data_IF_967758760669
#
_entry.id   IF_967758760669
#
_cell.length_a   1.000
_cell.length_b   1.000
_cell.length_c   1.000
_cell.angle_alpha   90.00
_cell.angle_beta   90.00
_cell.angle_gamma   90.00
#
_symmetry.space_group_name_H-M   'P 1'
#
loop_
_entity.id
_entity.type
_entity.pdbx_description
1 polymer ?
#
# COMPACT_ATOMS: atom_id res chain seq x y z
N UNK A 1 -18.95 64.50 55.13
CA UNK A 1 -18.21 63.92 55.00
C UNK A 1 -18.26 62.61 53.45
N UNK A 2 -18.21 63.08 52.46
CA UNK A 2 -18.13 62.66 51.36
C UNK A 2 -17.19 61.68 51.38
N UNK A 3 -17.34 60.53 51.08
CA UNK A 3 -16.20 59.38 50.58
C UNK A 3 -16.39 58.84 49.17
N UNK A 4 -15.33 59.62 48.23
CA UNK A 4 -15.25 59.66 46.81
C UNK A 4 -14.43 57.92 46.71
N UNK A 5 -15.38 56.96 46.25
CA UNK A 5 -14.89 55.47 45.67
C UNK A 5 -14.33 55.66 44.28
N UNK A 6 -13.19 55.36 44.65
CA UNK A 6 -12.37 55.12 42.77
C UNK A 6 -12.37 53.96 42.18
N UNK A 7 -13.04 53.38 41.37
CA UNK A 7 -13.21 53.17 40.40
C UNK A 7 -11.65 51.80 39.83
N UNK A 8 -11.82 51.05 40.16
CA UNK A 8 -10.28 50.05 39.70
C UNK A 8 -10.96 49.55 38.32
N UNK A 9 -10.24 49.74 37.59
CA UNK A 9 -10.54 48.97 35.96
C UNK A 9 -9.07 47.32 36.29
N UNK A 10 -9.68 46.83 35.92
CA UNK A 10 -9.07 45.53 36.17
C UNK A 10 -8.09 45.29 34.82
N UNK A 11 -6.99 45.60 34.72
CA UNK A 11 -5.88 45.55 33.73
C UNK A 11 -5.81 44.02 33.10
N UNK A 12 -6.51 43.05 33.82
CA UNK A 12 -6.58 41.66 33.18
C UNK A 12 -7.07 41.17 31.83
N UNK A 13 -8.24 42.28 31.60
CA UNK A 13 -8.78 41.82 30.12
C UNK A 13 -8.11 42.37 28.76
N UNK A 14 -6.76 42.86 29.06
CA UNK A 14 -5.70 43.61 27.87
C UNK A 14 -4.88 42.11 27.63
N UNK A 15 -4.59 41.65 28.52
CA UNK A 15 -3.59 40.59 28.41
C UNK A 15 -4.34 39.13 27.63
N UNK A 16 -5.34 38.90 27.49
CA UNK A 16 -6.34 37.87 27.21
C UNK A 16 -6.70 38.04 25.79
N UNK A 17 -6.60 39.25 25.31
CA UNK A 17 -6.76 39.55 23.50
C UNK A 17 -5.39 39.58 22.84
N UNK A 18 -4.06 40.30 23.59
CA UNK A 18 -2.61 39.96 22.97
C UNK A 18 -2.43 38.53 22.86
N UNK A 19 -2.89 37.94 23.71
CA UNK A 19 -2.67 35.97 23.81
C UNK A 19 -2.91 35.31 22.72
N UNK A 20 -4.55 35.63 22.14
CA UNK A 20 -5.45 35.08 21.47
C UNK A 20 -5.33 35.38 19.81
N UNK A 21 -4.33 36.55 19.69
CA UNK A 21 -3.95 37.03 18.54
C UNK A 21 -2.71 36.58 18.41
N UNK A 22 -1.66 36.44 19.20
CA UNK A 22 -0.33 35.63 18.66
C UNK A 22 -0.71 34.19 18.51
N UNK A 23 -1.79 33.28 19.80
CA UNK A 23 -1.87 32.21 18.88
C UNK A 23 -1.97 32.08 17.75
N UNK A 24 -3.26 32.66 17.39
CA UNK A 24 -4.05 32.47 15.71
C UNK A 24 -2.27 32.87 14.63
N UNK A 25 -1.67 34.03 14.54
CA UNK A 25 -0.57 34.07 13.78
C UNK A 25 0.49 32.80 14.22
N UNK A 26 1.13 32.37 15.56
CA UNK A 26 1.59 31.36 15.18
C UNK A 26 0.84 29.90 14.47
N UNK A 27 0.06 29.38 14.91
CA UNK A 27 -0.95 28.55 14.17
C UNK A 27 -0.90 28.59 12.91
N UNK A 28 -0.99 30.23 12.05
CA UNK A 28 -0.85 30.18 10.48
C UNK A 28 0.22 30.04 9.88
N UNK A 29 1.53 30.15 10.58
CA UNK A 29 3.03 30.13 10.51
C UNK A 29 3.38 28.49 10.55
N UNK A 30 2.90 27.31 10.60
CA UNK A 30 2.65 25.71 10.41
C UNK A 30 2.34 25.47 9.34
N UNK A 31 1.73 25.96 8.32
CA UNK A 31 1.28 25.33 7.29
C UNK A 31 2.14 26.00 5.94
N UNK A 32 3.24 26.54 5.98
CA UNK A 32 4.20 26.85 4.94
C UNK A 32 4.97 25.35 4.58
N UNK A 33 4.18 24.58 4.12
CA UNK A 33 5.27 23.30 3.92
C UNK A 33 5.98 23.34 3.00
N UNK A 34 7.78 22.84 3.15
CA UNK A 34 8.81 23.43 2.74
C UNK A 34 8.56 22.65 0.96
N UNK A 35 9.13 23.14 0.23
CA UNK A 35 8.81 23.55 -1.11
C UNK A 35 8.93 21.77 -1.67
N UNK A 36 8.33 20.97 -2.29
CA UNK A 36 8.82 19.66 -2.76
C UNK A 36 10.51 19.60 -3.11
N UNK A 37 10.83 18.46 -2.33
CA UNK A 37 12.60 18.13 -3.23
C UNK A 37 12.38 16.92 -4.38
N UNK A 38 13.19 17.26 -5.07
CA UNK A 38 13.38 16.12 -6.47
C UNK A 38 14.17 15.10 -5.55
N UNK A 39 14.15 13.80 -5.45
CA UNK A 39 15.00 12.50 -5.81
C UNK A 39 15.83 12.88 -6.82
N UNK A 40 17.12 13.16 -6.08
CA UNK A 40 18.60 13.48 -7.34
C UNK A 40 18.47 12.47 -8.44
N UNK A 41 18.41 11.23 -8.18
CA UNK A 41 18.46 9.98 -9.26
C UNK A 41 17.34 10.74 -10.38
N UNK A 42 15.86 11.21 -10.19
CA UNK A 42 15.14 11.76 -10.97
C UNK A 42 15.84 12.80 -12.06
N UNK A 43 17.22 13.95 -11.26
CA UNK A 43 17.10 14.73 -11.61
C UNK A 43 17.41 14.95 -13.53
N UNK A 44 18.20 14.21 -14.02
CA UNK A 44 18.60 13.96 -15.25
C UNK A 44 17.26 13.79 -15.83
N UNK A 45 16.30 13.50 -15.87
CA UNK A 45 14.94 13.21 -16.36
C UNK A 45 14.18 14.28 -16.21
N UNK A 46 14.38 14.75 -15.27
CA UNK A 46 13.76 16.45 -15.44
C UNK A 46 14.36 17.55 -16.26
N UNK A 47 15.75 17.31 -15.96
CA UNK A 47 16.56 18.48 -16.74
C UNK A 47 16.14 18.15 -18.45
N UNK A 48 16.09 16.90 -18.40
CA UNK A 48 16.04 16.42 -20.31
C UNK A 48 14.65 16.77 -20.86
N UNK A 49 13.18 17.21 -20.03
CA UNK A 49 12.00 17.05 -20.24
C UNK A 49 11.15 15.67 -20.14
N UNK A 50 12.19 14.88 -19.72
CA UNK A 50 11.69 12.85 -19.82
C UNK A 50 10.88 12.96 -18.62
N UNK A 51 10.51 13.67 -17.95
CA UNK A 51 9.66 13.72 -16.32
C UNK A 51 9.72 14.93 -16.47
N UNK A 52 8.14 15.59 -15.73
CA UNK A 52 7.78 16.48 -15.51
C UNK A 52 8.52 16.88 -13.99
N UNK A 53 8.62 18.31 -13.44
CA UNK A 53 8.88 18.43 -12.24
C UNK A 53 7.89 17.93 -11.28
N UNK A 54 8.50 17.87 -10.12
CA UNK A 54 8.47 16.90 -9.04
C UNK A 54 6.73 17.63 -8.87
N UNK A 55 6.34 19.06 -8.53
CA UNK A 55 5.51 19.66 -8.14
C UNK A 55 4.07 19.10 -8.98
N UNK A 56 4.51 18.75 -10.45
CA UNK A 56 3.53 18.54 -11.36
C UNK A 56 2.91 16.64 -11.55
N UNK A 57 3.79 15.97 -10.32
CA UNK A 57 3.56 14.61 -10.43
C UNK A 57 3.18 14.56 -8.94
N UNK A 58 3.31 15.08 -8.00
CA UNK A 58 2.65 14.79 -7.03
C UNK A 58 1.01 15.43 -6.67
N UNK A 59 0.44 14.38 -6.03
CA UNK A 59 -1.23 14.93 -5.49
C UNK A 59 -1.14 16.86 -5.04
N UNK A 60 -2.30 17.36 -5.37
CA UNK A 60 -2.34 18.70 -4.57
C UNK A 60 -1.78 18.62 -3.46
N UNK A 61 -2.11 17.52 -2.62
CA UNK A 61 -2.27 17.70 -1.13
C UNK A 61 -1.53 16.15 -0.81
N UNK A 62 -0.40 16.05 -1.11
CA UNK A 62 0.69 14.76 -0.81
C UNK A 62 0.23 14.23 0.93
N UNK A 63 0.67 12.78 0.82
CA UNK A 63 0.44 12.43 2.55
C UNK A 63 1.76 12.79 3.27
N UNK A 64 1.83 13.90 3.81
CA UNK A 64 3.22 13.73 4.80
C UNK A 64 3.59 12.68 5.82
N UNK A 65 4.76 12.59 6.13
CA UNK A 65 4.72 11.46 7.12
C UNK A 65 5.65 11.68 8.02
N UNK A 66 4.88 11.89 9.14
CA UNK A 66 5.56 12.34 10.24
C UNK A 66 6.91 11.88 10.80
N UNK A 67 8.27 12.80 11.11
CA UNK A 67 9.33 12.03 11.03
C UNK A 67 9.55 12.62 12.49
N UNK A 68 8.92 12.59 13.16
CA UNK A 68 9.12 13.30 14.95
C UNK A 68 8.42 12.24 15.66
N UNK A 69 8.90 11.77 16.23
CA UNK A 69 8.21 10.58 17.17
C UNK A 69 8.98 9.02 16.66
N UNK A 70 8.86 8.23 17.47
CA UNK A 70 8.36 6.29 17.60
C UNK A 70 9.91 6.47 16.55
N UNK A 71 11.34 7.30 16.91
CA UNK A 71 12.44 6.66 16.63
C UNK A 71 12.77 7.13 14.97
N UNK A 72 12.01 7.84 14.20
CA UNK A 72 11.97 8.33 12.75
C UNK A 72 12.75 9.44 12.76
N UNK A 73 13.37 9.40 11.63
CA UNK A 73 14.51 10.23 11.39
C UNK A 73 14.73 11.02 9.79
N UNK A 74 14.78 11.96 9.21
CA UNK A 74 14.52 11.85 7.84
C UNK A 74 15.93 10.99 7.30
N UNK A 75 15.63 9.92 6.42
CA UNK A 75 16.59 9.62 5.64
C UNK A 75 17.48 10.38 4.74
N UNK A 76 18.09 9.97 4.14
CA UNK A 76 19.06 10.64 2.99
C UNK A 76 18.79 9.40 1.30
N UNK A 77 18.75 10.25 0.49
CA UNK A 77 18.15 10.09 -0.74
C UNK A 77 19.22 9.07 -1.59
N UNK A 78 18.41 7.83 -2.25
CA UNK A 78 19.96 6.81 -2.51
C UNK A 78 19.96 5.48 -2.26
N UNK A 79 21.24 4.68 -2.85
CA UNK A 79 21.36 3.62 -1.92
C UNK A 79 20.12 2.05 -2.75
N UNK A 80 20.22 0.70 -2.46
CA UNK A 80 19.95 -0.31 -2.87
C UNK A 80 19.66 -1.03 -1.77
N UNK A 81 18.24 -1.43 -1.57
CA UNK A 81 18.17 -2.22 -0.45
C UNK A 81 18.25 -3.57 -1.30
N UNK A 82 19.20 -4.54 -0.52
CA UNK A 82 19.10 -5.88 -1.13
C UNK A 82 18.17 -7.15 -0.18
N UNK A 83 17.59 -7.73 -0.71
CA UNK A 83 16.61 -9.00 -0.13
C UNK A 83 16.76 -10.15 -0.66
N UNK A 84 16.74 -11.43 0.10
CA UNK A 84 17.04 -12.88 -0.23
C UNK A 84 15.02 -13.29 -0.46
N UNK A 85 15.13 -14.07 -1.21
CA UNK A 85 13.05 -14.74 -1.70
C UNK A 85 14.06 -15.73 -2.23
N UNK A 86 13.13 -17.43 -1.55
CA UNK A 86 13.08 -18.23 -2.09
C UNK A 86 12.67 -18.79 -3.49
N UNK A 87 11.53 -18.07 -3.90
CA UNK A 87 10.63 -18.58 -5.12
C UNK A 87 10.43 -17.10 -5.55
N UNK A 88 9.97 -17.00 -6.96
CA UNK A 88 10.02 -16.02 -7.95
C UNK A 88 8.22 -15.19 -7.49
N UNK A 89 7.72 -16.10 -6.83
CA UNK A 89 6.19 -15.92 -6.39
C UNK A 89 6.31 -14.57 -5.14
N UNK A 90 7.62 -14.64 -4.33
CA UNK A 90 7.66 -13.94 -3.33
C UNK A 90 7.98 -12.29 -3.84
N UNK A 91 8.14 -11.77 -4.34
CA UNK A 91 8.28 -10.46 -4.96
C UNK A 91 6.82 -10.20 -4.47
N UNK A 92 5.86 -10.65 -4.21
CA UNK A 92 4.38 -10.00 -3.70
C UNK A 92 5.07 -9.34 -2.52
N UNK A 93 5.84 -9.87 -1.75
CA UNK A 93 6.50 -9.25 -0.27
C UNK A 93 6.48 -7.75 -0.41
N UNK A 94 7.22 -7.54 -1.36
CA UNK A 94 7.24 -6.03 -1.84
C UNK A 94 5.63 -5.01 -1.76
N UNK A 95 4.77 -5.48 -1.89
CA UNK A 95 3.27 -4.94 -1.66
C UNK A 95 3.36 -4.69 -0.11
N UNK A 96 3.77 -5.73 0.56
CA UNK A 96 3.68 -5.61 2.61
C UNK A 96 4.90 -4.84 2.75
N UNK A 97 5.94 -4.25 2.06
CA UNK A 97 7.14 -3.64 2.49
C UNK A 97 6.97 -1.93 2.30
N UNK A 98 6.44 -1.99 1.20
CA UNK A 98 5.98 -0.69 0.46
C UNK A 98 4.55 -0.54 1.22
N UNK A 99 3.90 -0.89 1.08
CA UNK A 99 2.70 -0.92 2.38
C UNK A 99 1.87 0.67 2.11
N UNK A 100 1.54 0.63 0.71
CA UNK A 100 0.75 1.55 -0.04
C UNK A 100 -0.76 1.19 0.26
N UNK A 101 -1.93 1.63 0.65
CA UNK A 101 -3.14 1.35 1.37
C UNK A 101 -4.10 2.18 0.93
N UNK A 102 -5.89 2.19 0.12
CA UNK A 102 -6.25 3.16 0.28
C UNK A 102 -6.47 3.60 1.57
N UNK A 103 -6.45 2.61 2.74
CA UNK A 103 -6.40 2.93 4.10
C UNK A 103 -5.29 2.32 4.78
N UNK A 104 -4.43 3.02 5.57
CA UNK A 104 -3.47 1.97 6.32
C UNK A 104 -3.10 2.30 8.07
N UNK A 105 -2.81 1.13 8.59
CA UNK A 105 -2.32 1.33 10.08
C UNK A 105 -1.14 1.76 10.06
N UNK A 106 -1.54 3.02 11.24
CA UNK A 106 -0.35 4.03 11.43
C UNK A 106 0.22 3.06 12.76
N UNK A 107 1.25 3.72 13.34
CA UNK A 107 2.13 2.72 14.44
C UNK A 107 1.42 2.77 15.66
N UNK A 108 0.21 3.40 16.34
CA UNK A 108 -0.71 2.82 17.23
C UNK A 108 -1.47 2.40 16.83
N UNK A 109 -1.51 1.19 15.50
CA UNK A 109 -2.43 0.39 14.86
C UNK A 109 -3.78 0.95 14.64
N UNK A 110 -3.96 2.11 14.34
CA UNK A 110 -5.62 2.85 13.86
C UNK A 110 -5.36 3.07 12.25
N UNK A 111 -6.55 2.84 11.84
CA UNK A 111 -7.03 2.44 10.56
C UNK A 111 -6.77 4.47 9.71
N UNK A 112 -5.72 5.02 9.34
CA UNK A 112 -5.77 6.04 8.69
C UNK A 112 -5.72 5.93 7.16
N UNK A 113 -6.18 7.08 6.31
CA UNK A 113 -5.96 7.16 4.92
C UNK A 113 -4.74 7.45 4.69
N UNK A 114 -4.39 6.75 3.63
CA UNK A 114 -3.25 6.96 3.02
C UNK A 114 -3.05 7.12 1.61
N UNK A 115 -3.40 6.29 0.56
CA UNK A 115 -3.41 6.24 -0.96
C UNK A 115 -5.04 7.49 -0.92
N UNK A 116 -5.86 7.45 -0.39
CA UNK A 116 -7.08 8.12 -0.09
C UNK A 116 -6.35 9.62 0.68
N UNK A 117 -7.18 10.64 0.51
CA UNK A 117 -7.14 12.06 1.18
C UNK A 117 -7.95 11.93 2.40
N UNK A 118 -9.28 11.21 2.58
CA UNK A 118 -10.26 11.12 3.74
C UNK A 118 -11.12 9.82 3.25
N UNK A 119 -11.36 9.27 4.42
CA UNK A 119 -12.51 8.49 4.41
C UNK A 119 -13.68 8.86 5.17
N UNK A 120 -14.43 9.05 5.08
CA UNK A 120 -16.11 9.00 5.83
C UNK A 120 -17.06 7.80 5.94
N UNK A 121 -17.05 7.30 7.33
CA UNK A 121 -17.74 6.45 7.69
C UNK A 121 -18.90 6.86 8.21
N UNK A 122 -20.28 6.29 7.79
CA UNK A 122 -22.00 6.59 8.61
C UNK A 122 -21.83 5.23 8.95
N UNK A 123 -22.91 4.95 10.40
CA UNK A 123 -23.07 3.28 11.08
C UNK A 123 -22.65 2.16 10.18
N UNK A 124 -21.05 1.86 9.77
CA UNK A 124 -20.30 1.53 9.45
C UNK A 124 -21.11 0.68 8.00
N UNK A 125 -22.07 1.86 7.50
CA UNK A 125 -22.54 1.11 6.10
C UNK A 125 -22.34 1.70 4.84
N UNK A 126 -22.59 3.07 5.00
CA UNK A 126 -21.67 4.15 4.33
C UNK A 126 -20.07 4.41 4.21
N UNK A 127 -19.64 4.07 3.06
CA UNK A 127 -18.25 4.54 3.32
C UNK A 127 -17.65 5.36 1.80
N UNK A 128 -18.02 6.84 2.09
CA UNK A 128 -17.13 8.06 1.00
C UNK A 128 -16.15 7.81 0.91
N UNK A 129 -15.34 7.47 0.40
CA UNK A 129 -13.95 7.35 -0.28
C UNK A 129 -13.09 8.59 -1.11
N UNK A 130 -12.89 9.64 -0.69
CA UNK A 130 -11.91 11.32 -1.57
C UNK A 130 -10.49 10.84 -1.75
N UNK A 131 -10.01 10.66 -3.18
CA UNK A 131 -8.87 10.18 -3.82
C UNK A 131 -8.46 11.70 -3.64
N UNK A 132 -6.84 11.53 -3.51
CA UNK A 132 -5.70 12.82 -3.82
C UNK A 132 -5.99 13.47 -4.92
N UNK A 133 -6.49 15.07 -5.31
CA UNK A 133 -6.29 15.10 -6.29
C UNK A 133 -5.37 15.62 -7.03
N UNK A 134 -5.21 14.95 -8.06
CA UNK A 134 -3.76 14.73 -9.18
C UNK A 134 -3.05 13.81 -8.46
N UNK A 135 -3.26 12.59 -8.01
CA UNK A 135 -2.78 11.93 -7.68
C UNK A 135 -2.99 10.64 -9.01
N UNK A 136 -1.59 9.76 -9.45
CA UNK A 136 -1.39 9.43 -10.82
C UNK A 136 -0.48 8.45 -10.29
N UNK A 137 -1.05 7.25 -11.19
CA UNK A 137 0.00 6.06 -11.21
C UNK A 137 1.47 6.04 -11.46
N UNK A 138 2.33 5.19 -11.50
CA UNK A 138 3.77 5.17 -11.96
C UNK A 138 3.94 5.46 -13.15
N UNK A 139 2.79 5.31 -14.11
CA UNK A 139 3.45 5.85 -15.29
C UNK A 139 3.50 6.92 -15.84
N UNK A 140 2.15 8.10 -14.66
CA UNK A 140 2.08 9.45 -15.00
C UNK A 140 0.35 9.18 -15.22
N UNK A 141 -0.10 8.54 -15.74
CA UNK A 141 -1.86 8.36 -15.57
C UNK A 141 -2.01 8.92 -14.69
N UNK A 142 -3.58 9.59 -14.55
CA UNK A 142 -4.16 10.25 -13.41
C UNK A 142 -4.69 9.02 -12.61
N UNK A 143 -5.60 8.63 -11.45
CA UNK A 143 -5.64 8.14 -10.39
C UNK A 143 -7.03 8.26 -9.93
N UNK A 144 -7.84 8.37 -10.70
CA UNK A 144 -9.28 8.32 -10.67
C UNK A 144 -10.70 7.58 -9.83
N UNK A 145 -11.68 8.14 -9.97
CA UNK A 145 -13.32 7.34 -9.77
C UNK A 145 -13.31 5.86 -11.04
N UNK A 146 -12.62 6.68 -12.33
CA UNK A 146 -13.10 5.61 -13.60
C UNK A 146 -11.93 4.08 -13.25
N UNK A 147 -10.58 4.71 -12.73
CA UNK A 147 -10.43 3.19 -11.65
C UNK A 147 -10.93 1.90 -10.82
N UNK A 148 -12.14 2.91 -9.94
CA UNK A 148 -12.86 2.09 -9.20
C UNK A 148 -14.15 1.70 -10.22
N UNK A 149 -14.68 2.90 -10.61
CA UNK A 149 -15.66 1.88 -11.87
C UNK A 149 -15.15 0.85 -12.73
N UNK A 150 -14.43 1.11 -13.33
CA UNK A 150 -13.73 -0.29 -14.02
C UNK A 150 -13.50 -1.27 -13.36
N UNK A 151 -12.58 -1.32 -11.82
CA UNK A 151 -13.34 -2.25 -11.31
C UNK A 151 -14.36 -2.78 -10.79
N UNK A 152 -15.27 -2.02 -10.56
CA UNK A 152 -16.93 -2.69 -10.42
C UNK A 152 -17.23 -3.23 -11.29
N UNK A 153 -17.70 -2.37 -12.71
CA UNK A 153 -18.38 -2.75 -13.69
C UNK A 153 -17.71 -3.70 -14.33
N UNK A 154 -16.45 -3.31 -14.63
CA UNK A 154 -15.83 -4.52 -15.76
C UNK A 154 -15.15 -5.34 -15.07
N UNK A 155 -14.78 -5.76 -14.13
CA UNK A 155 -13.62 -6.65 -13.42
C UNK A 155 -14.65 -7.75 -12.30
N UNK A 156 -15.33 -6.94 -11.26
CA UNK A 156 -15.74 -7.54 -10.37
C UNK A 156 -17.40 -7.64 -10.33
N UNK A 157 -17.90 -7.80 -11.21
CA UNK A 157 -19.41 -7.89 -11.96
C UNK A 157 -19.22 -8.47 -13.64
N UNK A 158 -18.02 -8.86 -14.09
CA UNK A 158 -18.01 -9.24 -15.42
C UNK A 158 -17.50 -10.80 -14.76
N UNK A 159 -18.82 -11.45 -15.44
CA UNK A 159 -18.85 -12.83 -15.26
C UNK A 159 -18.31 -14.15 -16.16
N UNK A 160 -16.95 -13.27 -16.51
CA UNK A 160 -15.83 -14.26 -17.70
C UNK A 160 -14.59 -14.00 -16.55
N UNK A 161 -14.79 -12.65 -15.72
CA UNK A 161 -13.45 -12.33 -15.10
C UNK A 161 -13.35 -12.81 -14.09
N UNK A 162 -14.82 -12.60 -12.96
CA UNK A 162 -15.42 -13.04 -11.77
C UNK A 162 -16.70 -14.19 -11.72
N UNK A 163 -16.28 -15.40 -12.23
CA UNK A 163 -17.01 -16.36 -12.09
C UNK A 163 -17.86 -16.59 -10.65
N UNK A 164 -17.24 -16.35 -9.91
CA UNK A 164 -17.33 -16.90 -8.44
C UNK A 164 -18.22 -15.68 -8.29
N UNK A 165 -17.99 -14.56 -8.62
CA UNK A 165 -18.90 -13.01 -7.91
C UNK A 165 -17.70 -12.28 -6.96
N UNK A 166 -18.52 -11.87 -6.32
CA UNK A 166 -17.84 -10.89 -5.37
C UNK A 166 -16.79 -10.95 -4.22
N UNK A 167 -15.68 -10.55 -3.96
CA UNK A 167 -14.88 -11.12 -3.11
C UNK A 167 -15.85 -11.11 -1.64
N UNK A 168 -15.43 -11.95 -0.67
CA UNK A 168 -16.60 -11.89 0.76
C UNK A 168 -16.16 -10.81 1.48
N UNK A 169 -15.30 -10.35 1.46
CA UNK A 169 -15.41 -8.92 2.28
C UNK A 169 -15.85 -7.46 1.67
N UNK A 170 -16.76 -7.57 0.50
CA UNK A 170 -17.93 -6.85 -0.25
C UNK A 170 -19.02 -6.90 0.41
N UNK A 171 -19.48 -8.42 0.64
CA UNK A 171 -20.66 -9.25 0.58
C UNK A 171 -21.32 -9.29 2.40
N UNK A 172 -21.95 -8.80 2.34
CA UNK A 172 -22.86 -8.59 4.14
C UNK A 172 -24.10 -9.98 3.86
N UNK A 173 -24.61 -10.77 4.31
CA UNK A 173 -25.20 -11.60 4.48
C UNK A 173 -25.22 -11.73 2.61
N UNK A 174 -24.65 -12.08 2.21
CA UNK A 174 -24.47 -12.38 0.70
C UNK A 174 -24.92 -11.30 -0.31
N UNK A 175 -25.00 -10.20 0.13
CA UNK A 175 -25.41 -9.20 -0.96
C UNK A 175 -24.09 -8.25 -0.83
N UNK A 176 -24.19 -7.30 -2.23
CA UNK A 176 -23.22 -6.49 -2.33
C UNK A 176 -23.63 -5.22 -2.02
N UNK A 177 -22.71 -4.42 -1.98
CA UNK A 177 -22.60 -2.89 -1.82
C UNK A 177 -23.48 -2.09 -3.15
N UNK A 178 -24.59 -1.17 -2.90
CA UNK A 178 -24.39 -0.27 -4.11
C UNK A 178 -23.31 0.66 -4.01
N UNK A 179 -22.48 0.43 -5.22
CA UNK A 179 -21.35 1.60 -5.76
C UNK A 179 -22.23 2.72 -6.56
N UNK A 180 -21.55 4.06 -6.26
CA UNK A 180 -21.46 5.20 -6.77
C UNK A 180 -20.42 5.74 -7.01
N UNK A 181 -20.22 6.89 -8.27
CA UNK A 181 -19.48 7.78 -8.68
C UNK A 181 -19.83 8.61 -8.09
N UNK A 182 -19.67 9.73 -7.03
CA UNK A 182 -20.01 10.68 -6.67
C UNK A 182 -19.01 12.29 -7.34
N UNK A 183 -17.70 11.85 -7.67
CA UNK A 183 -17.29 12.85 -8.79
C UNK A 183 -15.88 11.98 -8.98
N UNK A 184 -15.14 12.60 -9.92
CA UNK A 184 -13.73 12.40 -10.68
C UNK A 184 -13.12 11.63 -9.20
N UNK A 185 -12.72 12.13 -8.39
CA UNK A 185 -12.01 11.73 -7.16
C UNK A 185 -12.88 11.46 -5.76
N UNK A 186 -14.15 11.09 -5.79
CA UNK A 186 -15.10 10.54 -4.38
C UNK A 186 -15.71 9.21 -4.88
N UNK A 187 -15.51 8.64 -4.66
CA UNK A 187 -16.57 7.07 -4.93
C UNK A 187 -17.47 6.73 -3.64
N UNK A 188 -18.11 6.20 -3.20
CA UNK A 188 -19.28 5.51 -2.31
C UNK A 188 -19.70 3.97 -2.62
N UNK A 189 -19.65 3.72 -0.93
CA UNK A 189 -19.77 2.04 -1.28
C UNK A 189 -21.21 2.06 -0.21
N UNK A 190 -22.46 1.53 -0.51
CA UNK A 190 -23.38 1.60 0.89
C UNK A 190 -23.90 0.06 0.59
N UNK A 191 -23.72 -0.72 1.64
CA UNK A 191 -24.38 -1.80 2.10
C UNK A 191 -25.91 -1.58 3.13
N UNK A 192 -26.86 -2.52 3.04
CA UNK A 192 -28.22 -2.14 3.55
C UNK A 192 -27.35 -2.63 5.38
N UNK A 193 -26.67 -3.43 5.89
CA UNK A 193 -26.66 -3.54 6.99
C UNK A 193 -24.93 -3.08 7.38
N UNK A 194 -24.55 -2.88 8.25
CA UNK A 194 -23.03 -2.48 8.64
C UNK A 194 -22.11 -3.32 8.14
N UNK A 195 -20.86 -2.83 7.58
CA UNK A 195 -19.85 -3.75 7.15
C UNK A 195 -18.45 -3.25 7.85
N UNK A 196 -18.43 -4.08 8.98
CA UNK A 196 -17.11 -3.86 10.06
C UNK A 196 -15.85 -4.10 9.27
N UNK A 197 -15.91 -4.98 8.81
CA UNK A 197 -14.93 -6.00 7.88
C UNK A 197 -14.01 -5.14 6.51
N UNK A 198 -14.84 -4.26 6.02
CA UNK A 198 -14.63 -2.94 4.92
C UNK A 198 -13.17 -2.39 5.04
N UNK A 199 -13.16 -1.59 6.09
CA UNK A 199 -12.33 -0.81 6.12
C UNK A 199 -10.84 -1.15 6.35
N UNK A 200 -11.27 -2.40 7.74
CA UNK A 200 -9.76 -3.06 7.79
C UNK A 200 -9.08 -4.10 6.94
N UNK A 201 -9.93 -4.30 5.64
CA UNK A 201 -9.72 -4.98 4.18
C UNK A 201 -8.59 -4.08 3.65
N UNK A 202 -9.19 -2.68 3.42
CA UNK A 202 -8.48 -1.76 2.88
C UNK A 202 -7.33 -1.79 3.51
N UNK A 203 -6.52 -1.67 4.58
CA UNK A 203 -5.57 -1.39 5.22
C UNK A 203 -4.66 -2.78 5.42
N UNK A 204 -5.43 -4.44 5.00
CA UNK A 204 -4.70 -5.60 5.26
C UNK A 204 -3.34 -5.21 4.56
N UNK A 205 -2.02 -6.67 5.06
CA UNK A 205 -1.07 -6.81 4.45
C UNK A 205 -1.55 -7.24 3.17
N UNK A 206 -2.10 -8.39 2.61
CA UNK A 206 -2.79 -7.80 1.52
C UNK A 206 -4.47 -7.97 1.07
N UNK A 207 -4.28 -6.19 0.56
CA UNK A 207 -5.23 -5.61 0.55
C UNK A 207 -6.83 -6.00 -0.24
N UNK A 208 -7.79 -5.50 0.15
CA UNK A 208 -8.80 -5.40 -0.66
C UNK A 208 -8.69 -4.34 -1.68
N UNK A 209 -8.16 -4.82 -3.24
CA UNK A 209 -8.17 -3.74 -4.37
C UNK A 209 -9.42 -3.44 -4.77
N UNK A 210 -9.99 -2.81 -4.42
CA UNK A 210 -11.39 -2.22 -5.34
C UNK A 210 -11.22 -1.03 -6.31
N UNK A 211 -9.82 -1.07 -7.04
CA UNK A 211 -9.14 -0.03 -8.19
C UNK A 211 -8.44 -1.29 -9.06
N UNK A 212 -8.47 -0.67 -10.64
CA UNK A 212 -7.66 -0.98 -11.20
C UNK A 212 -7.14 -0.33 -12.21
N UNK A 213 -5.71 0.25 -12.92
CA UNK A 213 -5.51 0.98 -13.55
C UNK A 213 -5.98 0.38 -14.81
N UNK A 214 -7.14 1.48 -15.23
CA UNK A 214 -7.83 1.23 -16.52
C UNK A 214 -7.92 1.88 -17.54
N UNK A 215 -7.05 2.85 -17.94
CA UNK A 215 -6.20 2.69 -18.72
C UNK A 215 -4.86 2.00 -19.72
N UNK A 216 -4.55 0.82 -18.57
CA UNK A 216 -3.74 -0.45 -18.77
C UNK A 216 -4.59 -1.49 -18.93
N UNK A 217 -5.46 -1.98 -18.03
CA UNK A 217 -6.65 -2.61 -18.32
C UNK A 217 -7.52 -3.11 -19.75
N UNK A 218 -7.88 -2.03 -19.91
CA UNK A 218 -8.71 -1.83 -21.12
C UNK A 218 -8.39 -2.66 -22.31
N UNK A 219 -7.23 -2.38 -22.39
CA UNK A 219 -6.51 -2.82 -23.88
C UNK A 219 -6.26 -4.25 -23.93
N UNK A 220 -6.83 -5.61 -22.80
CA UNK A 220 -7.15 -6.85 -22.43
C UNK A 220 -8.56 -6.93 -22.36
N UNK A 221 -9.14 -6.12 -22.64
CA UNK A 221 -10.79 -6.61 -22.01
C UNK A 221 -12.05 -6.82 -23.32
N UNK A 222 -12.67 -7.79 -23.09
CA UNK A 222 -13.86 -8.20 -24.08
C UNK A 222 -14.57 -6.77 -24.42
N UNK A 223 -14.82 -5.92 -23.42
CA UNK A 223 -15.71 -4.59 -23.68
C UNK A 223 -15.12 -3.47 -24.50
N UNK A 224 -13.85 -3.93 -24.65
CA UNK A 224 -12.80 -2.28 -25.09
C UNK A 224 -12.46 -2.88 -26.50
N UNK A 225 -12.05 -4.25 -26.66
CA UNK A 225 -10.83 -4.78 -28.14
C UNK A 225 -11.86 -5.61 -28.33
N UNK A 226 -11.68 -5.78 -29.93
CA UNK A 226 -12.50 -6.99 -30.52
C UNK A 226 -11.91 -8.24 -30.40
N UNK A 227 -13.04 -8.91 -30.23
CA UNK A 227 -12.65 -10.48 -29.80
C UNK A 227 -11.24 -11.01 -30.81
N UNK A 228 -11.54 -10.94 -31.87
CA UNK A 228 -10.45 -11.79 -32.61
C UNK A 228 -8.87 -11.62 -32.23
N UNK A 229 -8.98 -9.80 -32.09
CA UNK A 229 -7.69 -9.27 -31.64
C UNK A 229 -7.09 -9.68 -30.46
N UNK A 230 -8.24 -9.95 -29.30
CA UNK A 230 -7.93 -10.23 -28.23
C UNK A 230 -7.80 -11.71 -28.12
N UNK A 231 -8.08 -12.78 -29.11
CA UNK A 231 -8.23 -14.23 -29.14
C UNK A 231 -6.13 -14.31 -30.13
N UNK A 232 -5.89 -13.58 -30.59
CA UNK A 232 -4.76 -13.00 -31.16
C UNK A 232 -3.71 -12.84 -29.97
N UNK A 233 -3.59 -11.74 -29.32
CA UNK A 233 -2.86 -11.78 -28.28
C UNK A 233 -2.92 -12.95 -26.84
N UNK A 234 -4.21 -13.32 -26.70
CA UNK A 234 -4.16 -14.43 -25.92
C UNK A 234 -3.84 -15.67 -26.58
N UNK A 235 -3.31 -16.10 -27.67
CA UNK A 235 -2.43 -17.21 -28.19
C UNK A 235 -0.94 -17.00 -27.99
N UNK A 236 -0.74 -15.87 -28.79
CA UNK A 236 0.22 -14.72 -28.50
C UNK A 236 1.23 -15.25 -26.85
N UNK A 237 0.28 -14.79 -25.96
CA UNK A 237 0.61 -14.83 -24.61
C UNK A 237 0.83 -15.95 -24.16
N UNK A 238 0.16 -17.20 -24.75
CA UNK A 238 0.01 -19.10 -24.20
C UNK A 238 -1.34 -18.74 -23.17
N UNK A 239 -2.16 -17.61 -23.50
CA UNK A 239 -3.37 -18.05 -22.65
C UNK A 239 -4.26 -18.91 -22.95
N UNK A 240 -5.33 -19.20 -22.37
CA UNK A 240 -6.86 -20.39 -23.15
C UNK A 240 -7.89 -19.20 -23.67
N UNK A 241 -7.87 -17.62 -22.86
CA UNK A 241 -8.33 -16.89 -23.54
C UNK A 241 -8.38 -15.50 -23.13
N UNK A 242 -9.30 -14.18 -23.13
CA UNK A 242 -9.08 -13.19 -23.25
C UNK A 242 -8.81 -12.68 -21.34
N UNK A 243 -10.04 -13.78 -20.97
CA UNK A 243 -9.97 -13.59 -19.42
C UNK A 243 -8.62 -13.67 -18.83
N UNK A 244 -8.31 -15.19 -19.29
CA UNK A 244 -7.23 -15.69 -18.68
C UNK A 244 -6.04 -14.69 -18.87
N UNK A 245 -6.03 -13.86 -20.36
CA UNK A 245 -4.99 -12.91 -20.57
C UNK A 245 -5.30 -11.76 -19.66
N UNK A 246 -6.33 -10.94 -19.61
CA UNK A 246 -6.89 -10.12 -18.38
C UNK A 246 -6.02 -10.37 -17.10
N UNK A 247 -6.29 -11.63 -16.75
CA UNK A 247 -5.76 -11.98 -15.44
C UNK A 247 -4.50 -12.21 -15.21
N UNK A 248 -3.84 -12.30 -16.22
CA UNK A 248 -2.50 -12.60 -16.03
C UNK A 248 -1.75 -11.10 -16.18
N UNK A 249 -2.40 -9.77 -16.69
CA UNK A 249 -1.94 -8.69 -16.79
C UNK A 249 -2.36 -7.82 -15.40
N UNK A 250 -3.56 -8.39 -14.98
CA UNK A 250 -3.66 -7.65 -13.75
C UNK A 250 -3.75 -8.26 -12.03
N UNK A 251 -1.88 -8.45 -12.30
CA UNK A 251 -1.47 -8.74 -10.72
C UNK A 251 -1.09 -8.19 -9.53
N UNK A 252 -1.75 -6.80 -9.62
CA UNK A 252 -1.47 -6.27 -8.18
C UNK A 252 -0.73 -6.39 -6.95
N UNK A 253 -1.20 -7.82 -6.31
CA UNK A 253 -0.89 -8.41 -5.16
C UNK A 253 0.52 -8.62 -5.36
N UNK A 254 0.52 -9.65 -6.71
CA UNK A 254 1.80 -10.39 -6.93
C UNK A 254 3.05 -9.61 -7.61
N UNK A 255 2.69 -8.48 -7.96
CA UNK A 255 3.96 -7.29 -8.40
C UNK A 255 4.95 -8.10 -9.67
N UNK A 256 4.67 -8.78 -10.45
CA UNK A 256 5.36 -9.98 -11.08
C UNK A 256 5.22 -9.36 -12.76
N UNK A 257 4.77 -7.98 -12.87
CA UNK A 257 4.21 -7.40 -14.25
C UNK A 257 4.70 -6.47 -14.13
N UNK A 258 6.04 -6.20 -15.21
CA UNK A 258 6.67 -4.52 -14.88
C UNK A 258 5.58 -3.66 -15.54
N UNK A 259 4.93 -3.90 -16.05
CA UNK A 259 4.12 -3.40 -17.24
C UNK A 259 2.99 -2.36 -16.82
N UNK A 260 2.69 -3.16 -15.60
CA UNK A 260 1.32 -2.82 -14.26
C UNK A 260 1.35 -1.57 -13.82
N UNK A 261 0.71 -0.61 -13.92
CA UNK A 261 1.02 0.66 -13.55
C UNK A 261 0.76 0.19 -11.96
N UNK A 262 1.32 0.73 -10.98
CA UNK A 262 1.43 0.95 -9.83
C UNK A 262 1.27 1.94 -8.65
N UNK A 263 0.58 1.84 -7.47
CA UNK A 263 0.67 3.37 -6.67
C UNK A 263 2.07 2.84 -5.47
N UNK A 264 2.32 1.54 -5.72
CA UNK A 264 3.46 1.50 -4.67
C UNK A 264 4.77 2.53 -4.61
N UNK A 265 5.68 2.44 -3.95
CA UNK A 265 6.81 3.21 -3.37
C UNK A 265 7.45 2.84 -5.06
N UNK A 266 7.54 1.66 -5.25
CA UNK A 266 8.48 0.76 -5.70
C UNK A 266 7.82 0.47 -7.32
N UNK A 267 8.39 0.42 -8.41
CA UNK A 267 7.76 -0.51 -9.21
C UNK A 267 8.54 -1.87 -10.03
N UNK A 268 8.46 -2.89 -10.37
CA UNK A 268 9.10 -3.96 -10.85
C UNK A 268 9.88 -2.98 -12.20
N UNK A 269 11.33 -3.67 -12.53
CA UNK A 269 11.70 -2.64 -13.92
C UNK A 269 12.83 -4.44 -14.61
N UNK A 270 12.47 -5.47 -14.10
CA UNK A 270 12.63 -7.12 -14.64
C UNK A 270 11.91 -7.91 -14.83
N UNK A 271 11.53 -8.11 -16.10
CA UNK A 271 10.91 -9.31 -16.32
C UNK A 271 11.10 -10.62 -16.82
N UNK A 272 9.87 -11.69 -15.79
CA UNK A 272 10.03 -12.66 -15.76
C UNK A 272 10.21 -13.34 -16.96
N UNK A 273 10.69 -14.75 -17.20
CA UNK A 273 11.70 -15.08 -15.64
C UNK A 273 13.10 -15.03 -15.37
N UNK A 274 12.82 -14.79 -13.91
CA UNK A 274 14.39 -13.92 -13.70
C UNK A 274 14.86 -14.60 -11.75
N UNK A 275 16.50 -14.47 -11.73
CA UNK A 275 16.34 -14.88 -10.58
C UNK A 275 17.15 -13.82 -9.79
N UNK A 276 16.88 -12.48 -10.80
CA UNK A 276 17.45 -11.27 -9.79
C UNK A 276 15.69 -10.17 -10.32
N UNK A 277 15.12 -10.06 -9.32
CA UNK A 277 14.28 -8.70 -9.68
C UNK A 277 14.39 -7.49 -8.86
N UNK A 278 14.50 -6.47 -9.94
CA UNK A 278 14.87 -5.04 -9.54
C UNK A 278 13.55 -3.98 -9.81
N UNK A 279 13.49 -3.31 -8.37
CA UNK A 279 12.33 -2.77 -8.26
C UNK A 279 12.82 -1.06 -8.11
N UNK A 280 12.47 -0.12 -8.57
CA UNK A 280 13.22 1.27 -8.90
C UNK A 280 12.27 1.99 -8.06
N UNK A 281 12.06 2.95 -7.69
CA UNK A 281 10.95 4.14 -7.28
C UNK A 281 10.44 4.61 -8.44
N UNK A 282 9.16 4.68 -7.84
CA UNK A 282 8.12 5.45 -8.42
C UNK A 282 8.15 6.84 -8.47
N UNK A 283 8.14 7.48 -9.78
CA UNK A 283 8.50 8.95 -9.62
C UNK A 283 7.13 9.78 -9.45
N UNK A 284 6.09 9.04 -9.36
CA UNK A 284 4.72 9.85 -8.92
C UNK A 284 4.18 9.06 -7.62
N UNK A 285 5.18 9.04 -7.00
CA UNK A 285 4.43 8.35 -5.33
C UNK A 285 4.05 9.49 -4.32
N UNK A 286 3.00 9.05 -3.61
CA UNK A 286 2.07 10.26 -3.25
C UNK A 286 2.60 10.99 -1.90
N UNK A 287 3.32 9.78 -1.33
CA UNK A 287 4.20 10.90 0.12
C UNK A 287 5.49 11.16 0.18
N UNK A 288 5.53 12.38 0.99
CA UNK A 288 6.82 13.24 1.27
C UNK A 288 6.93 13.18 2.90
N UNK A 289 8.43 13.49 3.16
CA UNK A 289 8.23 13.66 4.81
C UNK A 289 7.96 15.04 4.91
N UNK A 290 8.32 15.40 6.32
CA UNK A 290 7.93 16.66 6.90
C UNK A 290 9.00 18.04 5.98
N UNK A 291 9.75 17.64 5.38
CA UNK A 291 10.76 18.53 4.61
C UNK A 291 9.75 18.80 3.51
N UNK A 292 9.08 18.10 2.81
CA UNK A 292 8.29 17.72 1.42
C UNK A 292 9.26 17.19 0.54
N UNK A 293 10.67 16.31 0.94
CA UNK A 293 11.17 15.38 0.15
C UNK A 293 10.22 14.33 -0.16
N UNK A 294 9.93 13.97 -1.32
CA UNK A 294 9.56 13.03 -1.95
C UNK A 294 9.87 11.62 -1.47
N UNK A 295 9.09 10.42 -1.20
CA UNK A 295 9.87 9.05 -0.50
C UNK A 295 9.57 8.31 -1.71
N UNK A 296 10.08 6.76 -1.60
CA UNK A 296 10.76 6.48 -0.40
C UNK A 296 12.44 7.24 -1.11
N UNK A 297 13.10 7.25 0.36
CA UNK A 297 14.79 7.46 -0.04
C UNK A 297 15.48 6.70 -0.69
N UNK A 298 15.39 5.40 -0.27
CA UNK A 298 16.06 3.87 -1.15
C UNK A 298 15.51 4.40 -2.82
N UNK A 299 16.64 4.42 -3.81
CA UNK A 299 16.02 4.64 -5.05
C UNK A 299 15.66 3.28 -5.62
N UNK A 300 16.44 2.13 -4.88
CA UNK A 300 16.29 0.90 -5.70
C UNK A 300 16.06 -0.54 -4.64
N UNK A 301 15.03 -1.49 -4.93
CA UNK A 301 15.12 -2.56 -4.26
C UNK A 301 15.90 -3.65 -5.07
N UNK A 302 16.85 -4.67 -4.88
CA UNK A 302 17.26 -6.17 -5.97
C UNK A 302 16.45 -7.06 -4.75
N UNK A 303 15.65 -8.05 -5.44
CA UNK A 303 15.51 -9.37 -4.75
C UNK A 303 16.43 -9.84 -5.15
N UNK A 304 17.05 -11.43 -4.73
CA UNK A 304 17.62 -11.94 -5.25
C UNK A 304 17.15 -13.53 -4.72
N UNK A 305 16.75 -14.46 -5.84
CA UNK A 305 16.54 -15.50 -5.49
C UNK A 305 17.30 -16.71 -4.98
N UNK A 306 17.08 -17.10 -3.92
CA UNK A 306 18.20 -18.12 -3.29
C UNK A 306 17.31 -19.44 -2.55
N UNK A 307 17.81 -20.90 -2.67
CA UNK A 307 17.27 -21.63 -1.77
C UNK A 307 17.04 -21.44 -0.57
N UNK A 308 15.89 -22.06 -0.04
CA UNK A 308 15.39 -21.25 1.54
C UNK A 308 16.75 -21.91 2.59
N UNK A 309 16.89 -23.04 2.38
CA UNK A 309 18.36 -23.37 3.17
C UNK A 309 19.65 -22.56 3.56
N UNK A 310 20.11 -21.76 1.79
CA UNK A 310 21.01 -21.29 2.67
C UNK A 310 20.68 -19.88 2.81
N UNK A 311 19.90 -19.44 2.38
CA UNK A 311 19.63 -18.04 2.97
C UNK A 311 19.73 -17.32 4.55
N UNK A 312 19.57 -18.73 5.48
CA UNK A 312 20.18 -17.64 6.82
C UNK A 312 21.36 -17.61 6.59
N UNK A 313 22.33 -18.47 6.26
CA UNK A 313 23.75 -17.90 5.82
C UNK A 313 24.47 -17.06 5.10
N UNK A 314 23.82 -16.98 3.55
CA UNK A 314 23.44 -15.42 3.06
C UNK A 314 23.34 -14.32 4.13
N UNK A 315 22.45 -14.25 4.73
CA UNK A 315 22.03 -13.18 5.93
C UNK A 315 23.42 -13.23 6.49
N UNK A 316 23.39 -14.55 7.62
CA UNK A 316 25.15 -14.10 8.25
C UNK A 316 25.79 -13.47 7.81
N UNK A 317 26.46 -13.45 6.29
CA UNK A 317 27.50 -12.85 5.99
C UNK A 317 27.38 -11.80 5.30
N UNK A 318 25.69 -11.24 5.67
CA UNK A 318 25.47 -9.69 4.98
C UNK A 318 24.95 -9.75 3.39
N UNK A 319 24.88 -10.57 3.12
CA UNK A 319 24.66 -10.50 1.71
C UNK A 319 23.09 -9.88 1.38
N UNK A 320 22.26 -9.41 2.43
CA UNK A 320 20.48 -8.74 2.75
C UNK A 320 20.99 -7.95 3.58
N UNK A 321 20.34 -6.50 3.27
CA UNK A 321 19.99 -5.62 4.02
C UNK A 321 19.18 -5.36 5.05
N UNK A 322 17.91 -6.02 4.59
CA UNK A 322 16.22 -6.64 5.37
C UNK A 322 16.13 -8.18 5.53
N UNK A 323 16.30 -9.00 5.78
CA UNK A 323 15.72 -10.11 5.94
C UNK A 323 14.79 -10.89 7.32
N UNK A 324 13.49 -10.70 6.72
CA UNK A 324 12.54 -11.48 7.77
C UNK A 324 12.00 -13.04 7.04
N UNK A 325 11.84 -12.62 5.83
CA UNK A 325 11.45 -14.13 5.38
C UNK A 325 12.39 -15.37 5.15
N UNK A 326 12.08 -16.50 5.74
CA UNK A 326 12.68 -17.76 5.71
C UNK A 326 14.12 -17.84 6.41
N UNK A 327 13.69 -16.76 7.44
CA UNK A 327 14.55 -16.46 8.47
C UNK A 327 13.62 -17.45 9.66
N UNK A 328 13.71 -18.38 10.58
CA UNK A 328 13.09 -18.74 11.58
C UNK A 328 13.85 -18.67 13.23
N UNK A 329 13.33 -19.30 14.50
CA UNK A 329 13.78 -19.12 15.36
C UNK A 329 14.97 -19.60 16.18
N UNK A 330 15.11 -21.44 14.65
CA UNK A 330 16.36 -22.05 15.15
C UNK A 330 17.65 -21.49 14.90
N UNK A 331 17.47 -20.66 13.86
CA UNK A 331 18.47 -19.77 13.03
C UNK A 331 18.89 -18.39 14.29
N UNK A 332 18.29 -18.30 15.14
CA UNK A 332 18.68 -17.65 16.13
C UNK A 332 20.28 -17.17 16.14
N UNK A 333 20.61 -18.27 16.99
CA UNK A 333 21.88 -18.25 17.64
C UNK A 333 23.05 -18.12 16.83
N UNK A 334 22.85 -18.89 16.01
CA UNK A 334 23.60 -18.65 14.86
C UNK A 334 24.10 -17.18 13.86
N UNK A 335 22.41 -16.57 13.88
CA UNK A 335 22.73 -15.14 13.55
C UNK A 335 23.41 -13.47 14.95
N UNK A 336 23.25 -14.46 15.80
CA UNK A 336 23.43 -13.55 16.81
C UNK A 336 24.74 -13.52 16.93
N UNK A 337 25.40 -14.80 16.69
CA UNK A 337 26.88 -14.78 16.35
C UNK A 337 27.72 -14.45 15.09
N UNK A 338 26.61 -14.22 14.15
CA UNK A 338 27.48 -13.56 12.78
C UNK A 338 26.91 -12.06 13.39
N UNK A 339 26.38 -11.76 13.84
CA UNK A 339 26.05 -9.92 13.82
C UNK A 339 27.48 -9.54 14.69
N UNK A 340 28.22 -10.22 15.41
CA UNK A 340 29.45 -9.36 16.13
C UNK A 340 30.27 -9.58 14.99
N UNK A 341 30.05 -9.99 13.70
CA UNK A 341 31.26 -9.85 12.83
C UNK A 341 31.25 -8.94 11.55
N UNK A 342 29.39 -9.04 11.62
CA UNK A 342 28.91 -8.23 10.15
C UNK A 342 28.23 -7.47 10.47
N UNK A 343 28.10 -5.77 9.56
CA UNK A 343 26.90 -4.91 10.16
C UNK A 343 25.51 -5.08 10.37
N UNK A 344 25.15 -5.92 10.80
CA UNK A 344 23.90 -5.68 11.33
C UNK A 344 23.12 -6.43 12.46
N UNK A 345 22.16 -6.38 13.17
CA UNK A 345 21.49 -6.47 13.70
C UNK A 345 20.07 -7.62 14.10
N UNK A 346 19.71 -8.47 14.96
CA UNK A 346 18.90 -9.51 14.55
C UNK A 346 17.84 -9.35 15.68
N UNK A 347 16.37 -8.85 15.60
CA UNK A 347 15.76 -8.07 16.31
C UNK A 347 14.63 -9.48 16.42
N UNK A 348 14.23 -9.60 17.58
CA UNK A 348 12.94 -10.63 17.86
C UNK A 348 11.78 -9.69 17.58
N UNK A 349 10.98 -9.90 17.06
CA UNK A 349 9.33 -9.97 17.07
C UNK A 349 8.30 -10.50 17.38
N UNK A 350 7.40 -9.94 18.29
CA UNK A 350 5.92 -10.20 19.09
C UNK A 350 5.12 -10.69 18.05
N UNK A 351 4.80 -12.16 18.03
CA UNK A 351 3.81 -12.34 17.24
C UNK A 351 2.52 -12.73 18.01
N UNK A 352 1.25 -12.22 17.29
CA UNK A 352 0.14 -12.88 17.90
C UNK A 352 -0.28 -14.19 17.53
N UNK A 353 0.12 -14.58 16.72
CA UNK A 353 -0.21 -16.61 16.73
C UNK A 353 -0.14 -17.09 18.04
N UNK A 354 -1.26 -17.86 18.14
CA UNK A 354 -1.41 -18.35 19.52
C UNK A 354 -0.69 -19.64 19.82
N UNK A 355 -0.53 -20.08 18.63
CA UNK A 355 0.31 -21.32 18.23
C UNK A 355 1.28 -21.71 17.37
N UNK A 356 2.57 -21.77 17.42
CA UNK A 356 3.55 -21.84 16.33
C UNK A 356 3.16 -23.62 15.46
N UNK A 357 2.69 -24.02 15.90
CA UNK A 357 2.65 -25.36 15.68
C UNK A 357 1.16 -26.13 16.29
N UNK A 358 0.81 -26.33 14.91
CA UNK A 358 -1.19 -26.81 14.86
C UNK A 358 -1.35 -28.01 14.32
N UNK A 359 -2.14 -28.55 15.12
CA UNK A 359 -2.27 -30.49 14.32
C UNK A 359 -3.67 -30.06 13.77
N UNK A 360 -3.79 -30.08 12.26
CA UNK A 360 -5.35 -30.15 11.81
C UNK A 360 -5.52 -31.78 11.10
N UNK A 361 -6.48 -32.18 12.07
CA UNK A 361 -7.04 -33.94 11.64
C UNK A 361 -7.51 -33.74 10.84
N UNK A 362 -7.58 -34.69 10.07
CA UNK A 362 -8.29 -34.75 8.70
C UNK A 362 -9.95 -34.95 9.35
N UNK A 363 -10.99 -34.50 9.41
CA UNK A 363 -12.16 -35.13 9.97
C UNK A 363 -13.14 -35.34 9.01
N UNK A 364 -12.29 -35.74 7.62
CA UNK A 364 -13.15 -35.92 6.25
C UNK A 364 -12.49 -37.33 5.95
N UNK A 365 -11.87 -37.99 6.63
CA UNK A 365 -11.05 -39.05 6.55
C UNK A 365 -12.59 -40.41 6.38
N UNK A 366 -11.89 -41.18 5.32
CA UNK A 366 -13.06 -41.89 4.82
C UNK A 366 -13.43 -43.05 5.39
N UNK A 367 -12.98 -43.65 6.75
CA UNK A 367 -12.69 -44.59 7.68
C UNK A 367 -14.06 -43.99 8.98
N UNK A 368 -14.77 -44.45 8.97
CA UNK A 368 -15.60 -44.28 9.67
C UNK A 368 -15.28 -44.40 11.60
N UNK A 369 -14.49 -45.27 11.56
CA UNK A 369 -13.59 -45.13 13.29
C UNK A 369 -13.02 -44.38 13.48
N UNK A 370 -12.18 -44.08 12.35
CA UNK A 370 -10.97 -43.03 12.52
C UNK A 370 -11.64 -41.60 12.46
N UNK A 371 -12.81 -41.51 11.49
CA UNK A 371 -13.62 -40.21 11.62
C UNK A 371 -13.92 -39.70 12.70
N UNK A 372 -14.41 -40.90 13.65
CA UNK A 372 -15.18 -40.58 15.15
C UNK A 372 -14.37 -40.27 15.82
N UNK A 373 -13.16 -40.92 16.10
CA UNK A 373 -12.31 -40.52 17.00
C UNK A 373 -11.60 -39.34 16.82
N UNK A 374 -11.38 -38.70 15.84
CA UNK A 374 -10.70 -37.59 15.33
C UNK A 374 -11.82 -36.70 15.69
N UNK A 375 -13.10 -36.21 15.49
CA UNK A 375 -14.07 -35.20 16.05
C UNK A 375 -14.71 -35.32 17.33
N UNK A 376 -14.23 -36.31 18.33
CA UNK A 376 -14.50 -36.65 19.77
C UNK A 376 -13.10 -36.35 20.23
N UNK A 377 -12.15 -36.26 19.74
CA UNK A 377 -11.45 -34.90 20.37
C UNK A 377 -10.71 -33.86 20.24
#
# INVERSE_FOLDING_TARGET
MIARRRAIIPWAAFIILASAYCGALLAKAQTAGAAPAEPPVLGARVSSGSLSPLAKRLPVRPMVVPMNGNGLSPGRYGGVLKLLMAKPKDVRMMTVYGYARLAAYNAELEIVPDILERLEVRGNREFTLHLRKGHRWSDGHPFTAEDFRYYWEDVANDKGLAPFGLQTQLLVDGEAPRFEIVDETTVRYTWFRPNPYFVPALAAPSPLYIYRPAHYLKRFHSRYVDSGELERRAKAAKKRNWASLHHSKDRQYRFDNPDLPTLQPWRLTTPPPTERFVFRRNPYYHRVDAAGRQLPYIDEVVIQIATNKIIPAKTGSGESDLQARYIRFDHYTFLKESEKRNDFAVRLWRTVTGAQLALYPNLNVEDPVWRRLLRDV
#
